data_IF_822367323858
#
_entry.id   IF_822367323858
#
_cell.length_a   1.000
_cell.length_b   1.000
_cell.length_c   1.000
_cell.angle_alpha   90.00
_cell.angle_beta   90.00
_cell.angle_gamma   90.00
#
_symmetry.space_group_name_H-M   'P 1'
#
loop_
_entity.id
_entity.type
_entity.pdbx_description
1 polymer ?
#
# COMPACT_ATOMS: atom_id res chain seq x y z
N UNK A 1 -6.22 7.86 19.31
CA UNK A 1 -5.02 7.09 18.52
C UNK A 1 -5.84 5.97 17.61
N UNK A 2 -5.34 5.57 16.36
CA UNK A 2 -5.92 4.72 15.40
C UNK A 2 -5.13 3.58 15.64
N UNK A 3 -5.98 1.83 15.97
CA UNK A 3 -4.83 0.90 16.20
C UNK A 3 -4.57 0.67 14.53
N UNK A 4 -3.95 -0.11 14.28
CA UNK A 4 -3.62 -1.01 13.81
C UNK A 4 -3.96 -2.31 13.73
N UNK A 5 -4.23 -2.65 12.31
CA UNK A 5 -4.61 -4.02 12.10
C UNK A 5 -3.88 -4.65 12.09
N UNK A 6 -2.37 -5.06 12.48
CA UNK A 6 -1.57 -5.65 12.45
C UNK A 6 -1.24 -6.38 13.80
N UNK A 7 -1.07 -7.61 13.99
CA UNK A 7 -0.41 -8.55 15.13
C UNK A 7 0.70 -7.82 15.99
N UNK A 8 0.24 -7.73 17.14
CA UNK A 8 1.54 -7.58 17.70
C UNK A 8 3.07 -7.96 17.50
N UNK A 9 3.26 -9.24 17.73
CA UNK A 9 4.48 -9.88 17.07
C UNK A 9 4.52 -9.36 15.74
N UNK A 10 3.70 -9.14 14.64
CA UNK A 10 4.03 -7.96 13.59
C UNK A 10 4.55 -7.06 13.73
N UNK A 11 4.30 -6.46 14.50
CA UNK A 11 4.93 -4.69 14.99
C UNK A 11 5.91 -4.83 15.95
N UNK A 12 6.18 -6.03 16.76
CA UNK A 12 7.99 -6.20 16.78
C UNK A 12 8.56 -6.31 15.67
N UNK A 13 8.14 -7.33 14.82
CA UNK A 13 8.99 -7.89 14.01
C UNK A 13 9.37 -6.49 13.22
N UNK A 14 8.68 -5.72 12.34
CA UNK A 14 8.90 -4.60 11.64
C UNK A 14 9.80 -3.52 12.45
N UNK A 15 9.46 -3.45 13.66
CA UNK A 15 9.82 -2.41 14.57
C UNK A 15 11.66 -3.13 14.76
N UNK A 16 12.14 -3.97 14.85
CA UNK A 16 13.50 -4.37 14.68
C UNK A 16 13.95 -4.01 13.48
N UNK A 17 13.39 -3.61 12.17
CA UNK A 17 13.60 -3.46 11.33
C UNK A 17 14.22 -1.91 11.40
N UNK A 18 13.55 -1.23 12.24
CA UNK A 18 13.84 0.24 12.18
C UNK A 18 14.37 1.03 12.94
N UNK A 19 14.69 1.97 12.68
CA UNK A 19 15.38 2.78 13.41
C UNK A 19 15.74 4.25 12.53
N UNK A 20 16.17 5.47 13.58
CA UNK A 20 16.43 6.77 13.39
C UNK A 20 17.12 7.37 12.09
N UNK A 21 17.36 6.44 11.14
CA UNK A 21 18.15 6.96 10.11
C UNK A 21 17.31 5.98 8.63
N UNK A 22 16.52 5.29 8.88
CA UNK A 22 16.18 4.86 7.67
C UNK A 22 14.61 5.59 7.41
N UNK A 23 14.75 5.33 6.05
CA UNK A 23 13.53 6.02 4.97
C UNK A 23 12.14 4.74 4.81
N UNK A 24 10.92 5.31 5.51
CA UNK A 24 10.12 3.71 5.11
C UNK A 24 8.76 4.50 4.40
N UNK A 25 8.59 3.56 3.37
CA UNK A 25 7.19 3.76 2.43
C UNK A 25 6.29 2.60 3.10
N UNK A 26 5.24 3.45 2.82
CA UNK A 26 3.98 2.52 3.35
C UNK A 26 2.83 2.68 1.88
N UNK A 27 2.02 1.87 1.37
CA UNK A 27 1.10 1.69 0.83
C UNK A 27 -0.22 1.25 1.98
N UNK A 28 -0.97 2.53 1.51
CA UNK A 28 -2.62 2.40 2.70
C UNK A 28 -1.75 2.67 3.95
N UNK A 29 -2.52 4.03 4.28
CA UNK A 29 -2.32 4.53 5.66
C UNK A 29 -3.26 4.00 6.19
N UNK A 30 -3.15 4.17 7.44
CA UNK A 30 -3.96 3.62 8.77
C UNK A 30 -2.87 3.96 10.43
N UNK A 31 -3.62 2.88 11.55
CA UNK A 31 -3.00 2.68 12.55
C UNK A 31 -1.13 2.63 12.34
N UNK A 32 -0.66 1.59 11.74
CA UNK A 32 0.83 1.59 10.95
C UNK A 32 1.38 3.68 11.07
N UNK A 33 0.81 3.80 10.27
CA UNK A 33 0.56 5.10 10.12
C UNK A 33 0.82 6.03 11.18
N UNK A 34 0.58 5.61 12.35
CA UNK A 34 0.75 6.37 13.84
C UNK A 34 2.02 5.95 14.67
N UNK A 35 2.39 4.72 14.81
CA UNK A 35 3.16 3.97 15.03
C UNK A 35 4.39 3.95 14.65
N UNK A 36 4.95 3.38 13.34
CA UNK A 36 6.33 3.37 12.88
C UNK A 36 6.63 5.02 12.54
N UNK A 37 6.00 5.98 12.16
CA UNK A 37 7.32 6.91 12.03
C UNK A 37 7.87 7.64 13.17
N UNK A 38 7.56 6.94 14.38
CA UNK A 38 8.28 7.06 15.63
C UNK A 38 9.51 6.71 15.86
N UNK A 39 10.05 5.95 15.10
CA UNK A 39 11.00 4.63 14.93
C UNK A 39 12.29 4.96 13.42
N UNK A 40 11.95 5.97 12.35
CA UNK A 40 12.25 6.35 11.97
C UNK A 40 12.66 7.66 11.14
N UNK A 41 13.63 8.08 9.93
CA UNK A 41 13.97 9.43 10.20
C UNK A 41 12.73 9.93 9.42
N UNK A 42 12.62 9.48 8.24
CA UNK A 42 11.50 9.82 7.21
C UNK A 42 10.27 9.16 6.81
N UNK A 43 8.87 9.34 7.04
CA UNK A 43 8.21 8.18 6.45
C UNK A 43 7.37 8.62 5.60
N UNK A 44 6.88 7.78 4.51
CA UNK A 44 6.17 8.14 3.38
C UNK A 44 4.94 7.11 3.47
N UNK A 45 3.55 7.87 2.88
CA UNK A 45 2.21 6.86 2.78
C UNK A 45 1.78 7.52 2.01
N UNK A 46 1.40 6.91 1.31
CA UNK A 46 0.34 6.69 -0.20
C UNK A 46 -1.01 6.02 0.13
N UNK A 47 -2.21 6.93 0.34
CA UNK A 47 -3.49 6.43 0.57
C UNK A 47 -4.35 6.86 -0.42
N UNK A 48 -5.11 6.29 -0.96
CA UNK A 48 -6.26 6.56 -1.96
C UNK A 48 -7.44 6.69 -1.42
N UNK A 49 -7.83 6.03 -0.08
CA UNK A 49 -9.39 6.65 0.83
C UNK A 49 -9.18 8.37 1.33
N UNK A 50 -9.96 9.08 0.51
CA UNK A 50 -10.27 10.45 1.41
C UNK A 50 -10.28 10.27 2.79
N UNK A 51 -11.60 9.45 3.28
CA UNK A 51 -11.66 9.34 4.65
C UNK A 51 -10.39 8.98 5.65
N UNK A 52 -9.96 7.86 5.15
CA UNK A 52 -8.89 7.30 5.47
C UNK A 52 -7.55 8.75 6.08
N UNK A 53 -7.33 9.29 5.02
CA UNK A 53 -6.34 10.27 4.50
C UNK A 53 -6.35 11.29 5.35
N UNK A 54 -7.45 11.81 5.25
CA UNK A 54 -7.95 13.09 6.76
C UNK A 54 -8.05 12.69 7.97
N UNK A 55 -8.52 11.37 8.48
CA UNK A 55 -8.40 10.62 9.47
C UNK A 55 -6.90 10.64 10.52
N UNK A 56 -6.31 10.14 8.86
CA UNK A 56 -5.12 9.87 9.78
C UNK A 56 -4.45 11.13 9.65
N UNK A 57 -4.26 12.26 9.00
CA UNK A 57 -3.72 13.39 9.27
C UNK A 57 -4.39 14.10 10.17
N UNK A 58 -5.63 14.05 10.86
CA UNK A 58 -5.77 13.87 11.73
C UNK A 58 -4.72 14.17 13.31
N UNK A 59 -4.60 12.41 13.28
CA UNK A 59 -3.85 12.04 14.50
C UNK A 59 -2.87 12.25 14.70
N UNK A 60 -1.95 12.31 13.04
CA UNK A 60 -0.43 12.73 13.04
C UNK A 60 -0.63 14.16 13.94
N UNK A 61 -1.64 15.04 13.22
CA UNK A 61 -1.32 16.73 13.86
C UNK A 61 -1.42 16.57 15.59
N UNK A 62 -2.54 15.54 16.20
CA UNK A 62 -3.16 15.59 17.46
C UNK A 62 -1.43 15.07 18.10
N UNK A 63 -1.08 14.18 17.65
CA UNK A 63 0.26 13.29 18.18
C UNK A 63 1.40 14.30 17.89
N UNK A 64 1.74 15.07 17.22
CA UNK A 64 2.66 15.90 17.03
C UNK A 64 3.86 15.25 16.37
N UNK A 65 3.44 14.69 15.25
CA UNK A 65 4.14 13.68 14.75
C UNK A 65 4.59 14.20 13.26
N UNK A 66 5.85 14.58 12.88
CA UNK A 66 6.28 15.61 11.84
C UNK A 66 6.33 14.62 10.43
N UNK A 67 7.10 13.95 10.93
CA UNK A 67 8.31 13.34 9.68
C UNK A 67 7.33 12.44 8.63
N UNK A 68 6.41 12.49 8.42
CA UNK A 68 5.06 11.87 8.17
C UNK A 68 5.14 12.80 6.87
N UNK A 69 5.09 12.31 5.34
CA UNK A 69 4.92 12.86 4.03
C UNK A 69 3.39 11.87 3.41
N UNK A 70 2.71 12.34 4.02
CA UNK A 70 1.14 11.78 3.78
C UNK A 70 0.45 12.38 2.44
N UNK A 71 0.74 11.29 1.54
CA UNK A 71 0.07 11.67 0.15
C UNK A 71 -1.43 10.69 0.04
N UNK A 72 -2.17 11.44 -1.10
CA UNK A 72 -3.24 11.48 -1.44
C UNK A 72 -3.21 11.11 -2.91
N UNK A 73 -3.64 9.81 -3.04
CA UNK A 73 -3.38 9.20 -4.73
C UNK A 73 -4.92 9.16 -5.20
N UNK A 74 -5.47 10.01 -5.84
CA UNK A 74 -7.06 10.17 -6.65
C UNK A 74 -7.29 8.70 -7.45
N UNK A 75 -8.50 8.10 -7.09
CA UNK A 75 -8.52 6.78 -7.88
C UNK A 75 -9.47 7.29 -9.22
N UNK A 76 -9.65 6.72 -10.09
CA UNK A 76 -10.35 7.22 -11.21
C UNK A 76 -11.98 7.05 -10.96
N UNK A 77 -12.72 7.93 -11.33
CA UNK A 77 -14.10 7.91 -11.15
C UNK A 77 -15.15 7.15 -11.17
N UNK A 78 -15.59 6.16 -10.73
CA UNK A 78 -16.60 4.84 -11.24
C UNK A 78 -16.00 3.72 -11.29
N UNK A 79 -14.70 3.42 -10.44
CA UNK A 79 -13.85 2.65 -9.96
C UNK A 79 -14.40 1.95 -8.90
N UNK A 80 -15.19 0.32 -8.29
CA UNK A 80 -15.71 -0.12 -6.78
C UNK A 80 -14.34 -0.14 -6.59
N UNK A 81 -14.42 0.58 -5.22
CA UNK A 81 -13.65 0.84 -4.99
C UNK A 81 -14.05 -0.43 -3.05
N UNK A 82 -14.95 -1.32 -3.03
CA UNK A 82 -15.36 -2.19 -2.20
C UNK A 82 -15.37 -3.21 -3.01
N UNK A 83 -14.89 -4.23 -2.23
CA UNK A 83 -15.06 -5.54 -2.51
C UNK A 83 -15.80 -6.63 -3.03
N UNK A 84 -17.69 -5.96 -2.26
CA UNK A 84 -18.69 -6.34 -3.05
C UNK A 84 -18.57 -5.61 -4.15
N UNK A 85 -18.46 -4.63 -4.58
CA UNK A 85 -19.17 -4.18 -6.06
C UNK A 85 -18.18 -4.89 -7.27
N UNK A 86 -16.99 -4.88 -6.70
CA UNK A 86 -15.38 -5.85 -7.42
C UNK A 86 -16.31 -6.88 -7.87
N UNK A 87 -16.21 -7.81 -6.64
CA UNK A 87 -16.83 -9.42 -7.60
C UNK A 87 -17.89 -9.71 -7.87
N UNK A 88 -19.11 -8.65 -7.81
CA UNK A 88 -20.13 -8.64 -8.60
C UNK A 88 -20.22 -8.60 -10.10
N UNK A 89 -19.02 -7.56 -10.27
CA UNK A 89 -19.27 -7.80 -11.80
C UNK A 89 -17.93 -8.67 -12.86
N UNK A 90 -17.18 -9.83 -11.99
CA UNK A 90 -16.31 -10.75 -12.31
C UNK A 90 -16.54 -12.42 -12.34
N UNK A 91 -17.94 -11.99 -12.62
CA UNK A 91 -17.86 -13.60 -12.15
C UNK A 91 -17.66 -14.52 -13.58
N UNK A 92 -17.55 -15.53 -13.29
CA UNK A 92 -17.22 -16.94 -14.18
C UNK A 92 -15.65 -16.64 -15.17
N UNK A 93 -15.08 -15.28 -15.76
CA UNK A 93 -14.24 -15.52 -16.17
C UNK A 93 -12.41 -15.72 -15.45
N UNK A 94 -12.57 -15.37 -13.77
CA UNK A 94 -11.36 -15.96 -13.33
C UNK A 94 -11.46 -16.86 -12.36
N UNK A 95 -12.65 -18.49 -12.38
CA UNK A 95 -12.21 -19.13 -12.15
C UNK A 95 -11.79 -20.26 -13.30
N UNK A 96 -12.05 -19.38 -14.61
CA UNK A 96 -11.49 -20.19 -15.70
C UNK A 96 -10.26 -20.34 -15.76
N UNK A 97 -9.45 -18.96 -15.61
CA UNK A 97 -7.96 -18.56 -15.82
C UNK A 97 -6.96 -20.20 -14.59
N UNK A 98 -8.15 -19.86 -13.30
CA UNK A 98 -7.38 -20.57 -12.30
C UNK A 98 -7.36 -22.26 -12.70
N UNK A 99 -8.42 -22.71 -13.18
CA UNK A 99 -8.45 -23.93 -13.74
C UNK A 99 -7.53 -24.52 -15.01
N UNK A 100 -7.27 -23.43 -15.46
CA UNK A 100 -6.19 -23.80 -16.78
C UNK A 100 -4.77 -23.37 -16.50
N UNK A 101 -4.59 -23.18 -14.87
CA UNK A 101 -2.58 -23.22 -15.06
C UNK A 101 -2.34 -24.12 -15.06
N UNK A 102 -2.05 -25.24 -15.92
CA UNK A 102 -1.39 -25.95 -16.18
C UNK A 102 0.38 -26.01 -16.12
N UNK A 103 0.89 -26.44 -14.92
CA UNK A 103 2.76 -26.66 -14.77
C UNK A 103 3.21 -25.68 -15.56
N UNK A 104 3.18 -24.86 -16.10
CA UNK A 104 4.40 -24.04 -16.14
C UNK A 104 3.68 -22.39 -15.56
N UNK A 105 4.76 -21.99 -14.27
CA UNK A 105 4.88 -20.86 -13.36
C UNK A 105 4.17 -19.74 -14.53
N UNK A 106 3.48 -18.98 -14.06
CA UNK A 106 3.43 -18.26 -15.28
C UNK A 106 4.74 -16.94 -15.23
N UNK A 107 5.02 -16.19 -16.01
CA UNK A 107 5.94 -15.39 -15.91
C UNK A 107 5.03 -14.17 -14.75
N UNK A 108 5.92 -12.98 -14.02
CA UNK A 108 5.58 -12.36 -13.02
C UNK A 108 4.47 -11.31 -13.56
N UNK A 109 4.64 -11.56 -15.22
CA UNK A 109 3.71 -10.20 -15.88
C UNK A 109 2.73 -11.11 -16.34
N UNK A 110 2.72 -11.85 -16.52
CA UNK A 110 1.36 -13.13 -16.52
C UNK A 110 0.16 -13.32 -15.15
N UNK A 111 1.41 -12.69 -13.91
CA UNK A 111 0.52 -12.99 -12.67
C UNK A 111 -0.27 -11.33 -11.72
N UNK A 112 0.61 -10.78 -12.90
CA UNK A 112 -0.17 -9.12 -12.28
C UNK A 112 -1.78 -9.04 -13.27
N UNK A 113 -2.67 -8.90 -12.42
CA UNK A 113 -3.97 -8.82 -12.96
C UNK A 113 -3.71 -7.69 -13.85
N UNK A 114 -4.36 -7.44 -14.61
CA UNK A 114 -4.02 -6.24 -16.13
C UNK A 114 -5.11 -5.32 -15.73
N UNK A 115 -5.98 -5.89 -15.13
CA UNK A 115 -7.15 -4.71 -14.85
C UNK A 115 -6.94 -4.08 -13.55
N UNK A 116 -6.74 -4.77 -12.12
CA UNK A 116 -6.17 -3.87 -11.15
C UNK A 116 -5.14 -2.90 -11.21
N UNK A 117 -3.72 -3.27 -12.26
CA UNK A 117 -2.96 -2.21 -12.43
C UNK A 117 -3.41 -1.08 -12.98
N UNK A 118 -4.34 -1.48 -14.23
CA UNK A 118 -5.54 -0.36 -14.66
C UNK A 118 -5.95 0.60 -13.83
N UNK A 119 -6.78 0.03 -12.94
CA UNK A 119 -7.58 0.82 -12.03
C UNK A 119 -6.98 1.39 -11.29
N UNK A 120 -5.21 0.88 -10.16
CA UNK A 120 -4.90 1.43 -9.48
C UNK A 120 -2.98 1.77 -9.86
N UNK A 121 -3.15 2.06 -11.22
CA UNK A 121 -1.97 2.67 -12.15
C UNK A 121 -1.42 3.97 -11.11
N UNK A 122 -2.52 4.74 -11.31
CA UNK A 122 -1.44 6.08 -10.50
C UNK A 122 -1.30 5.76 -8.81
N UNK A 123 -1.84 4.88 -7.91
CA UNK A 123 -1.57 4.66 -6.72
C UNK A 123 0.02 3.82 -6.62
N UNK A 124 -0.21 2.89 -7.41
CA UNK A 124 0.95 2.15 -7.94
C UNK A 124 2.21 2.84 -8.40
N UNK A 125 2.39 3.90 -9.10
CA UNK A 125 3.42 4.28 -9.90
C UNK A 125 3.39 5.85 -8.77
N UNK A 126 2.40 5.84 -7.99
CA UNK A 126 2.49 7.21 -7.15
C UNK A 126 4.20 7.39 -6.32
N UNK A 127 4.52 5.77 -6.40
CA UNK A 127 6.16 6.28 -5.29
C UNK A 127 6.93 6.81 -6.52
N UNK A 128 7.15 7.33 -7.82
CA UNK A 128 7.72 7.50 -9.16
C UNK A 128 7.90 9.31 -8.39
N UNK A 129 6.50 9.72 -7.84
CA UNK A 129 6.69 11.14 -7.93
C UNK A 129 7.14 11.46 -6.12
N UNK A 130 7.96 10.87 -5.45
CA UNK A 130 8.23 10.90 -4.42
C UNK A 130 9.59 11.46 -4.07
N UNK A 131 10.30 11.72 -5.04
CA UNK A 131 12.00 12.11 -5.56
C UNK A 131 12.95 11.48 -4.40
N UNK A 132 12.28 9.98 -4.02
CA UNK A 132 13.24 9.39 -3.15
C UNK A 132 13.47 8.17 -3.73
N UNK A 133 15.02 8.14 -3.74
CA UNK A 133 15.85 6.72 -4.31
C UNK A 133 16.02 5.77 -3.63
N UNK A 134 15.54 5.21 -2.86
CA UNK A 134 15.78 4.11 -2.01
C UNK A 134 15.08 4.07 -0.84
N UNK A 135 14.32 3.48 -0.89
CA UNK A 135 13.41 3.20 1.26
C UNK A 135 14.06 2.15 1.24
N UNK A 136 14.70 2.22 2.84
CA UNK A 136 14.99 0.91 3.61
C UNK A 136 14.21 0.32 4.19
N UNK A 137 12.85 0.06 4.07
CA UNK A 137 11.84 -0.60 4.55
C UNK A 137 10.55 -0.34 3.92
N UNK A 138 9.77 -1.01 3.68
CA UNK A 138 8.39 -0.91 2.56
C UNK A 138 7.07 -1.71 3.28
N UNK A 139 6.36 -1.06 3.83
CA UNK A 139 4.75 -2.19 4.47
C UNK A 139 3.94 -1.35 3.36
N UNK A 140 3.39 -3.25 2.38
CA UNK A 140 2.35 -3.02 1.66
C UNK A 140 1.21 -3.48 2.44
N UNK A 141 0.24 -2.42 2.93
CA UNK A 141 -1.02 -3.30 3.88
C UNK A 141 -2.40 -2.59 2.53
N UNK A 142 -2.04 -1.73 1.57
CA UNK A 142 -3.33 -1.51 0.98
C UNK A 142 -3.43 -1.94 0.01
N UNK A 143 -4.41 -1.38 -1.29
CA UNK A 143 -4.65 -1.93 -2.16
C UNK A 143 -3.34 -2.59 -3.85
N UNK A 144 -3.89 -3.32 -4.44
CA UNK A 144 -3.05 -3.87 -5.47
C UNK A 144 -1.28 -4.33 -4.98
N UNK A 145 -1.46 -4.77 -4.51
CA UNK A 145 -0.22 -5.51 -2.73
C UNK A 145 0.70 -6.10 -4.05
N UNK A 146 0.34 -6.66 -4.83
CA UNK A 146 1.23 -7.46 -5.79
C UNK A 146 1.75 -6.57 -6.96
N UNK A 147 1.54 -5.76 -7.26
CA UNK A 147 1.78 -4.64 -8.42
C UNK A 147 2.40 -3.62 -7.70
N UNK A 148 2.31 -2.64 -6.33
CA UNK A 148 3.09 -2.41 -5.72
C UNK A 148 4.45 -3.29 -4.97
N UNK A 149 4.18 -4.28 -4.45
CA UNK A 149 5.48 -5.08 -4.24
C UNK A 149 6.29 -4.96 -5.70
N UNK A 150 5.68 -5.21 -6.50
CA UNK A 150 6.88 -5.31 -8.20
C UNK A 150 7.52 -3.96 -8.06
N UNK A 151 6.60 -2.98 -8.27
CA UNK A 151 6.68 -1.47 -8.86
C UNK A 151 8.27 -1.29 -7.68
N UNK A 152 7.79 -1.70 -6.11
CA UNK A 152 9.00 -0.73 -5.41
C UNK A 152 10.34 -2.07 -5.00
N UNK A 153 10.13 -2.79 -6.12
CA UNK A 153 12.05 -4.05 -6.31
C UNK A 153 12.85 -3.07 -6.85
N UNK A 154 12.44 -1.80 -7.76
CA UNK A 154 13.71 -0.86 -8.14
C UNK A 154 14.52 0.26 -7.53
N UNK A 155 13.83 0.42 -6.21
CA UNK A 155 13.56 1.43 -5.34
C UNK A 155 14.69 0.98 -3.98
#
# INVERSE_FOLDING_TARGET
MLSANIHPKEIDLIQSYLNDKKIMLEYGCGGSTTIFPKYVKEYYSIEHNLDWFWKVQQELYDDKTYNVNLHLCDIPKGVPTKREEFWDRYDDNLLYASENLSTNIPSFEDCVYPRDRYVWSEYIDYVDKLNVKLFDVVLIDGRARTDCAYKILKY
#
